data_IF_819326295506
#
_entry.id   IF_819326295506
#
_cell.length_a   1.000
_cell.length_b   1.000
_cell.length_c   1.000
_cell.angle_alpha   90.00
_cell.angle_beta   90.00
_cell.angle_gamma   90.00
#
_symmetry.space_group_name_H-M   'P 1'
#
loop_
_entity.id
_entity.type
_entity.pdbx_description
1 polymer ?
#
# COMPACT_ATOMS: atom_id res chain seq x y z
N UNK A 1 -17.67 -11.01 -2.60
CA UNK A 1 -16.71 -10.40 -3.34
C UNK A 1 -15.80 -9.43 -2.40
N UNK A 2 -14.81 -9.21 -1.79
CA UNK A 2 -13.99 -7.80 -1.02
C UNK A 2 -13.67 -6.95 -2.01
N UNK A 3 -14.26 -5.77 -2.07
CA UNK A 3 -13.94 -4.76 -2.55
C UNK A 3 -13.11 -4.16 -2.23
N UNK A 4 -11.48 -4.02 -3.03
CA UNK A 4 -10.67 -3.30 -2.48
C UNK A 4 -10.70 -1.66 -2.65
N UNK A 5 -10.27 -1.50 -1.71
CA UNK A 5 -10.27 0.09 -1.77
C UNK A 5 -8.85 0.60 -1.95
N UNK A 6 -8.77 1.76 -2.52
CA UNK A 6 -7.36 2.59 -2.25
C UNK A 6 -6.98 3.04 -0.88
N UNK A 7 -5.64 2.40 -0.29
CA UNK A 7 -5.43 2.84 0.66
C UNK A 7 -5.15 1.21 1.10
N UNK A 8 -5.71 0.77 1.25
CA UNK A 8 -5.92 -1.16 1.87
C UNK A 8 -4.48 -1.65 1.68
N UNK A 9 -4.65 -2.31 2.72
CA UNK A 9 -2.90 -3.46 3.11
C UNK A 9 -3.59 -4.34 2.65
N UNK A 10 -2.67 -5.23 1.76
CA UNK A 10 -2.68 -6.26 0.96
C UNK A 10 -1.36 -6.90 0.91
N UNK A 11 -1.19 -7.94 1.05
CA UNK A 11 -0.33 -9.32 0.82
C UNK A 11 -0.25 -10.02 -0.10
N UNK A 12 0.71 -9.76 -1.18
CA UNK A 12 0.84 -10.93 -2.11
C UNK A 12 1.72 -12.02 -2.23
N UNK A 13 1.56 -13.16 -2.23
CA UNK A 13 2.36 -14.17 -2.35
C UNK A 13 3.79 -14.06 -2.36
N UNK A 14 4.19 -13.50 -3.99
CA UNK A 14 5.19 -13.63 -4.51
C UNK A 14 5.74 -11.90 -3.53
N UNK A 15 5.56 -11.33 -3.62
CA UNK A 15 6.05 -9.79 -3.45
C UNK A 15 6.14 -9.03 -1.82
N UNK A 16 5.58 -10.25 -0.87
CA UNK A 16 4.94 -9.68 0.36
C UNK A 16 3.91 -8.59 0.87
N UNK A 17 3.87 -8.01 1.69
CA UNK A 17 2.78 -6.65 1.76
C UNK A 17 3.37 -5.62 1.01
N UNK A 18 1.92 -4.98 0.89
CA UNK A 18 2.10 -3.71 0.16
C UNK A 18 0.71 -3.11 0.25
N UNK A 19 0.45 -1.43 -0.60
CA UNK A 19 -0.64 -0.98 -0.10
C UNK A 19 -0.90 -0.78 -1.24
N UNK A 20 -2.27 -0.66 -1.44
CA UNK A 20 -2.62 -0.28 -2.48
C UNK A 20 -3.36 0.83 -2.82
N UNK A 21 -2.49 1.23 -4.22
CA UNK A 21 -2.21 2.65 -5.13
C UNK A 21 -3.44 2.96 -5.37
N UNK A 22 -3.65 2.20 -6.38
CA UNK A 22 -5.07 2.12 -7.08
C UNK A 22 -5.58 1.24 -8.02
N UNK A 23 -6.98 0.95 -7.87
CA UNK A 23 -7.64 -0.04 -8.40
C UNK A 23 -8.70 0.15 -9.29
N UNK A 24 -8.33 -0.63 -10.47
CA UNK A 24 -9.33 -0.04 -11.82
C UNK A 24 -9.63 -1.51 -11.96
N UNK A 25 -10.56 -1.48 -13.12
CA UNK A 25 -11.22 -2.94 -13.31
C UNK A 25 -10.64 -3.72 -14.22
N UNK A 26 -9.83 -3.53 -14.76
CA UNK A 26 -8.53 -4.34 -15.24
C UNK A 26 -7.02 -4.03 -14.70
N UNK A 27 -7.18 -3.39 -13.81
CA UNK A 27 -5.31 -3.16 -13.16
C UNK A 27 -5.82 -2.75 -11.75
N UNK A 28 -4.50 -3.22 -10.68
CA UNK A 28 -4.14 -2.82 -9.22
C UNK A 28 -2.65 -2.60 -9.33
N UNK A 29 -3.02 -1.65 -8.97
CA UNK A 29 -1.90 -0.89 -8.52
C UNK A 29 -1.49 -1.19 -6.89
N UNK A 30 -0.41 -1.77 -6.59
CA UNK A 30 0.31 -1.83 -5.25
C UNK A 30 1.43 -1.38 -4.55
N UNK A 31 1.87 -0.37 -4.27
CA UNK A 31 3.24 0.15 -3.75
C UNK A 31 3.60 -0.91 -2.64
N UNK A 32 4.54 -2.29 -2.66
CA UNK A 32 5.40 -3.16 -1.80
C UNK A 32 6.33 -2.32 -1.81
N UNK A 33 6.42 -2.71 -0.11
CA UNK A 33 7.39 -2.02 1.12
C UNK A 33 8.54 -2.57 0.51
N UNK A 34 9.11 -4.06 0.08
CA UNK A 34 10.44 -4.15 -0.64
C UNK A 34 10.61 -4.18 -2.16
N UNK A 35 9.18 -4.17 -3.33
CA UNK A 35 9.91 -4.14 -4.18
C UNK A 35 8.94 -2.85 -4.88
N UNK A 36 8.63 -2.33 -4.60
CA UNK A 36 8.10 -0.60 -5.00
C UNK A 36 6.44 -1.14 -5.42
N UNK A 37 6.46 -0.26 -6.28
CA UNK A 37 5.19 0.10 -7.29
C UNK A 37 5.22 -0.90 -8.49
N UNK A 38 4.12 -2.06 -8.30
CA UNK A 38 3.95 -3.02 -9.58
C UNK A 38 2.31 -3.05 -9.97
N UNK A 39 2.30 -3.38 -10.84
CA UNK A 39 0.69 -3.19 -11.74
C UNK A 39 0.41 -4.70 -11.69
N UNK A 40 -0.63 -5.37 -11.18
CA UNK A 40 -1.16 -6.39 -11.70
C UNK A 40 -2.29 -6.48 -12.69
N UNK A 41 -2.62 -7.16 -13.17
CA UNK A 41 -4.14 -7.30 -13.58
C UNK A 41 -5.43 -8.08 -12.36
N UNK A 42 -6.21 -6.99 -12.71
CA UNK A 42 -7.34 -7.45 -11.19
C UNK A 42 -8.16 -8.48 -11.32
N UNK A 43 -8.17 -9.59 -12.45
CA UNK A 43 -8.43 -10.54 -12.74
C UNK A 43 -7.40 -11.90 -12.46
N UNK A 44 -6.59 -11.42 -12.57
CA UNK A 44 -5.54 -12.07 -12.02
C UNK A 44 -4.31 -12.66 -10.71
N UNK A 45 -4.93 -11.48 -10.48
CA UNK A 45 -4.41 -11.04 -8.98
C UNK A 45 -4.91 -11.75 -8.23
N UNK A 46 -4.04 -12.74 -7.08
CA UNK A 46 -4.53 -13.21 -5.74
C UNK A 46 -4.00 -12.15 -4.78
N UNK A 47 -4.80 -11.21 -3.84
CA UNK A 47 -4.52 -10.84 -3.03
C UNK A 47 -4.98 -11.52 -1.79
N UNK A 48 -4.28 -11.49 -0.19
CA UNK A 48 -4.92 -11.46 0.91
C UNK A 48 -5.28 -10.46 1.48
N UNK A 49 -5.83 -10.70 2.50
CA UNK A 49 -6.40 -9.76 3.49
C UNK A 49 -5.72 -10.47 4.86
N UNK A 50 -4.79 -8.39 4.92
CA UNK A 50 -3.36 -9.30 5.83
C UNK A 50 -4.30 -8.28 7.18
N UNK A 51 -4.57 -8.40 8.37
CA UNK A 51 -4.79 -7.90 9.50
C UNK A 51 -3.38 -7.80 10.46
N UNK A 52 -2.24 -8.28 9.75
CA UNK A 52 -0.90 -7.92 10.63
C UNK A 52 -0.46 -6.84 10.23
N UNK A 53 -0.36 -5.87 11.61
CA UNK A 53 0.16 -4.30 11.58
C UNK A 53 1.13 -4.59 10.62
N UNK A 54 1.09 -3.06 10.13
CA UNK A 54 2.10 -3.04 8.89
C UNK A 54 3.30 -3.39 9.56
N UNK A 55 4.91 -4.29 9.59
CA UNK A 55 5.91 -4.63 9.79
C UNK A 55 6.65 -3.21 10.16
N UNK A 56 6.63 -3.05 11.46
CA UNK A 56 7.74 -1.93 11.47
C UNK A 56 8.79 -1.91 11.05
N UNK A 57 8.97 -1.80 9.49
CA UNK A 57 10.16 -1.64 8.86
C UNK A 57 10.68 -0.24 9.46
N UNK A 58 11.94 -0.37 10.23
CA UNK A 58 12.54 0.89 10.68
C UNK A 58 12.21 2.28 9.91
N UNK A 59 11.37 3.13 9.95
CA UNK A 59 10.98 3.93 8.72
C UNK A 59 12.18 4.70 8.06
N UNK A 60 12.58 4.17 6.84
CA UNK A 60 13.20 5.12 5.88
C UNK A 60 12.64 6.19 6.03
N UNK A 61 13.51 7.12 7.05
CA UNK A 61 13.09 8.69 6.68
C UNK A 61 13.04 9.14 5.80
N UNK A 62 11.96 8.75 4.82
CA UNK A 62 11.64 9.76 3.66
C UNK A 62 10.99 11.02 4.47
N UNK A 63 11.94 11.87 4.68
CA UNK A 63 11.69 13.14 5.66
C UNK A 63 10.49 13.95 4.79
N UNK A 64 9.44 13.27 5.60
CA UNK A 64 8.35 14.29 5.62
C UNK A 64 8.34 15.35 6.36
N UNK A 65 8.65 16.28 5.39
CA UNK A 65 8.86 18.01 5.69
C UNK A 65 7.75 17.74 6.61
N UNK A 66 7.19 18.52 7.95
CA UNK A 66 6.49 18.54 8.86
C UNK A 66 5.21 20.29 7.72
N UNK A 67 4.20 19.64 7.60
CA UNK A 67 3.17 20.94 7.51
C UNK A 67 2.64 20.78 8.81
N UNK A 68 3.11 21.54 9.74
CA UNK A 68 2.08 22.03 10.43
C UNK A 68 1.96 23.38 10.15
N UNK A 69 0.78 23.88 9.95
CA UNK A 69 0.27 25.05 10.05
C UNK A 69 -0.44 25.24 11.47
N UNK A 70 0.13 26.47 11.94
CA UNK A 70 -1.14 27.24 13.25
C UNK A 70 -0.20 27.29 13.86
N UNK A 71 0.70 28.66 14.04
CA UNK A 71 -0.38 29.94 15.58
C UNK A 71 0.75 30.02 16.91
N UNK A 72 1.06 30.75 17.43
CA UNK A 72 0.83 31.82 18.39
C UNK A 72 2.07 32.55 18.79
N UNK A 73 2.21 33.70 18.54
CA UNK A 73 3.36 34.98 19.00
C UNK A 73 2.84 36.33 18.71
#
# INVERSE_FOLDING_TARGET
MKSWIKGDRVVQPTYGAGTLVEVNEHHTVIDFDEHGRRTFSTRLVVLQSTNEPAPNRPARKRASKPKAKAEKA
#
